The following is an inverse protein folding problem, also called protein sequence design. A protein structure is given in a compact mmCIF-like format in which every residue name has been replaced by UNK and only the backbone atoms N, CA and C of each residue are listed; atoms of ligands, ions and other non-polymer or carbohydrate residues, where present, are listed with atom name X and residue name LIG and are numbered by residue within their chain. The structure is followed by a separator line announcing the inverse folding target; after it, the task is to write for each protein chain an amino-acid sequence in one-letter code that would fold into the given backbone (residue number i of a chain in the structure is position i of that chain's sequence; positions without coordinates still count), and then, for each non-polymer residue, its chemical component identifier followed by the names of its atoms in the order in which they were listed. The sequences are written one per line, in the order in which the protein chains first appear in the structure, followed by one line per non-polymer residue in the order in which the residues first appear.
data_IF_478553424707
#
_entry.id   IF_478553424707
#
_cell.length_a   1.000
_cell.length_b   1.000
_cell.length_c   1.000
_cell.angle_alpha   90.00
_cell.angle_beta   90.00
_cell.angle_gamma   90.00
#
_symmetry.space_group_name_H-M   'P 1'
#
loop_
_entity.id
_entity.type
_entity.pdbx_description
1 polymer ?
#
# COMPACT_ATOMS: atom_id res chain seq x y z
N UNK A 1 -14.76 22.24 1.16
CA UNK A 1 -14.42 21.93 0.41
C UNK A 1 -14.35 21.58 -1.12
N UNK A 2 -13.94 22.13 -2.24
CA UNK A 2 -14.29 21.77 -3.98
C UNK A 2 -14.33 20.12 -4.05
N UNK A 3 -15.50 19.26 -5.01
CA UNK A 3 -15.75 18.11 -5.23
C UNK A 3 -14.40 17.74 -6.06
N UNK A 4 -13.97 18.84 -6.95
CA UNK A 4 -12.58 18.71 -7.66
C UNK A 4 -11.02 18.35 -7.11
N UNK A 5 -11.23 19.16 -5.40
CA UNK A 5 -10.00 19.06 -4.67
C UNK A 5 -10.08 17.69 -3.88
N UNK A 6 -11.43 17.09 -3.59
CA UNK A 6 -11.74 15.58 -3.05
C UNK A 6 -11.54 14.16 -4.56
N UNK A 7 -11.73 14.60 -5.58
CA UNK A 7 -11.44 13.84 -6.48
C UNK A 7 -9.86 13.61 -6.56
N UNK A 8 -9.02 14.76 -6.74
CA UNK A 8 -7.39 14.77 -6.86
C UNK A 8 -6.79 14.05 -5.79
N UNK A 9 -7.05 14.03 -4.57
CA UNK A 9 -6.54 13.69 -3.50
C UNK A 9 -7.10 12.09 -3.41
N UNK A 10 -8.28 11.38 -3.51
CA UNK A 10 -8.78 10.21 -3.99
C UNK A 10 -7.99 9.42 -5.07
N UNK A 11 -7.68 10.59 -6.58
CA UNK A 11 -6.69 9.72 -7.46
C UNK A 11 -5.14 9.42 -6.93
N UNK A 12 -4.78 10.29 -6.26
CA UNK A 12 -3.11 10.27 -5.38
C UNK A 12 -3.17 9.39 -4.73
N UNK A 13 -4.26 9.37 -3.70
CA UNK A 13 -4.67 7.92 -2.68
C UNK A 13 -4.14 6.43 -3.77
N UNK A 14 -5.24 6.23 -4.78
CA UNK A 14 -4.65 5.46 -5.29
C UNK A 14 -3.91 4.87 -6.01
N UNK A 15 -2.98 6.17 -6.87
CA UNK A 15 -1.62 6.21 -7.43
C UNK A 15 -0.61 5.27 -6.29
N UNK A 16 -0.57 6.07 -4.49
CA UNK A 16 0.16 5.20 -3.81
C UNK A 16 -0.63 4.11 -3.62
N UNK A 17 -1.44 3.29 -3.34
CA UNK A 17 -1.49 2.34 -2.90
C UNK A 17 -1.35 1.32 -4.78
N UNK A 18 -1.46 1.85 -5.68
CA UNK A 18 -1.06 0.93 -6.94
C UNK A 18 0.53 0.99 -7.24
N UNK A 19 1.51 2.23 -6.14
CA UNK A 19 2.55 1.93 -6.31
C UNK A 19 3.27 1.20 -5.06
N UNK A 20 2.66 1.01 -4.03
CA UNK A 20 2.91 0.21 -3.02
C UNK A 20 3.00 -1.23 -3.19
N UNK A 21 1.90 -1.66 -3.96
CA UNK A 21 1.32 -2.32 -4.91
C UNK A 21 2.06 -3.27 -5.68
N UNK A 22 2.76 -2.52 -6.16
CA UNK A 22 3.79 -2.91 -7.32
C UNK A 22 5.28 -2.91 -6.63
N UNK A 23 5.20 -2.50 -5.67
CA UNK A 23 6.47 -2.70 -4.92
C UNK A 23 6.70 -3.88 -4.25
N UNK A 24 5.64 -4.46 -3.54
CA UNK A 24 5.11 -5.58 -2.79
C UNK A 24 5.38 -7.02 -3.76
N UNK A 25 4.86 -6.40 -4.87
CA UNK A 25 5.12 -7.90 -5.93
C UNK A 25 6.69 -7.73 -6.48
N UNK A 26 7.13 -6.48 -6.74
CA UNK A 26 8.61 -6.75 -7.14
C UNK A 26 9.21 -7.67 -5.85
N UNK A 27 8.88 -7.21 -4.55
CA UNK A 27 9.97 -7.41 -3.32
C UNK A 27 9.37 -9.54 -3.54
N UNK A 28 8.49 -9.74 -3.68
CA UNK A 28 7.99 -11.10 -3.71
C UNK A 28 8.78 -12.07 -4.68
N UNK A 29 8.75 -10.71 -5.89
CA UNK A 29 9.67 -11.60 -6.96
C UNK A 29 10.96 -12.02 -6.53
N UNK A 30 11.41 -10.67 -5.92
CA UNK A 30 13.21 -11.18 -5.23
C UNK A 30 13.26 -12.04 -4.27
N UNK A 31 12.04 -12.05 -3.68
CA UNK A 31 12.83 -12.93 -2.41
C UNK A 31 13.00 -14.26 -2.61
N UNK A 32 12.40 -14.61 -4.18
CA UNK A 32 12.11 -16.09 -5.09
C UNK A 32 13.60 -16.29 -6.05
N UNK A 33 14.18 -15.60 -5.99
CA UNK A 33 15.55 -15.36 -6.85
C UNK A 33 16.66 -15.87 -6.03
N UNK A 34 17.31 -16.54 -6.50
CA UNK A 34 18.88 -16.73 -5.26
C UNK A 34 19.70 -15.67 -5.45
N UNK A 35 20.10 -15.46 -3.80
CA UNK A 35 21.24 -14.06 -3.93
C UNK A 35 21.88 -13.87 -4.64
N UNK A 36 22.40 -12.60 -4.83
CA UNK A 36 23.38 -12.11 -6.12
C UNK A 36 22.92 -12.53 -7.29
N UNK A 37 21.91 -13.11 -7.84
CA UNK A 37 21.66 -12.94 -9.34
C UNK A 37 21.60 -11.74 -9.57
N UNK A 38 22.04 -11.68 -10.78
CA UNK A 38 21.85 -10.14 -11.69
C UNK A 38 20.28 -9.78 -11.83
N UNK A 39 19.14 -10.85 -11.55
CA UNK A 39 17.69 -10.53 -11.35
C UNK A 39 17.44 -10.20 -10.11
N UNK A 40 17.98 -10.70 -9.01
CA UNK A 40 17.80 -10.28 -7.62
C UNK A 40 18.00 -8.68 -7.50
N UNK A 41 19.39 -8.10 -8.10
CA UNK A 41 19.58 -6.90 -7.82
C UNK A 41 18.65 -6.07 -8.65
N UNK A 42 18.33 -6.50 -10.15
CA UNK A 42 17.10 -5.52 -10.52
C UNK A 42 15.71 -5.09 -10.27
N UNK A 43 15.58 -6.76 -9.72
CA UNK A 43 13.87 -6.85 -9.12
C UNK A 43 14.28 -5.86 -7.37
N UNK A 44 15.61 -5.89 -7.09
CA UNK A 44 15.08 -5.37 -5.59
C UNK A 44 15.71 -3.38 -5.72
N UNK A 45 16.14 -3.55 -6.72
CA UNK A 45 16.82 -1.96 -7.31
C UNK A 45 15.27 -1.65 -7.54
N UNK A 46 14.37 -2.03 -8.02
CA UNK A 46 13.12 -1.38 -8.93
C UNK A 46 12.35 -1.30 -7.84
N UNK A 47 12.17 -2.81 -6.48
CA UNK A 47 11.44 -2.16 -5.34
C UNK A 47 11.99 -0.85 -4.90
N UNK A 48 13.03 -0.32 -4.79
CA UNK A 48 13.53 0.22 -3.79
C UNK A 48 13.36 1.65 -4.57
N UNK A 49 13.02 1.77 -6.00
CA UNK A 49 12.95 2.74 -6.47
C UNK A 49 11.59 3.42 -6.60
N UNK A 50 10.38 1.96 -6.35
CA UNK A 50 8.88 2.18 -5.92
C UNK A 50 8.89 2.76 -4.06
N UNK A 51 9.57 2.53 -3.60
CA UNK A 51 9.41 2.74 -2.21
C UNK A 51 9.99 4.49 -2.50
N UNK A 52 10.80 4.48 -2.90
CA UNK A 52 11.67 5.75 -2.80
C UNK A 52 10.30 6.96 -3.69
N UNK A 53 9.76 6.62 -4.81
CA UNK A 53 8.98 7.51 -5.66
C UNK A 53 7.15 7.37 -4.44
N UNK A 54 7.10 6.24 -3.51
CA UNK A 54 5.98 6.14 -2.95
C UNK A 54 6.46 7.46 -1.73
N UNK A 55 7.37 7.16 -1.12
CA UNK A 55 8.06 8.19 -0.04
C UNK A 55 7.40 9.22 -0.06
N UNK A 56 7.97 9.84 -1.64
CA UNK A 56 7.87 11.18 -2.45
C UNK A 56 6.25 11.59 -2.47
N UNK A 57 5.49 10.43 -2.28
CA UNK A 57 3.94 10.29 -2.79
C UNK A 57 3.52 11.00 -1.73
N UNK A 58 4.17 10.34 -0.49
CA UNK A 58 3.17 9.98 1.17
C UNK A 58 3.80 11.54 1.56
N UNK A 59 4.77 11.85 1.14
CA UNK A 59 5.08 13.13 1.69
C UNK A 59 4.20 14.81 1.43
N UNK A 60 4.13 14.17 0.24
CA UNK A 60 2.83 15.23 -0.39
C UNK A 60 1.82 15.12 0.28
N UNK A 61 1.02 14.17 0.45
CA UNK A 61 -0.05 13.98 0.89
C UNK A 61 -0.23 14.23 2.45
N UNK A 62 0.37 13.64 3.18
CA UNK A 62 0.99 14.97 4.78
C UNK A 62 1.02 16.36 4.67
N UNK A 63 1.49 16.64 3.89
CA UNK A 63 1.41 18.19 3.80
C UNK A 63 0.54 18.69 3.20
N UNK A 64 -0.93 18.05 2.78
CA UNK A 64 -2.29 18.15 2.52
C UNK A 64 -3.97 17.94 3.19
N UNK A 65 -3.20 16.52 3.68
CA UNK A 65 -4.47 15.99 4.55
C UNK A 65 -4.09 16.11 5.86
N UNK A 66 -4.91 16.03 6.74
CA UNK A 66 -5.10 15.98 8.45
C UNK A 66 -4.08 14.23 8.47
N UNK A 67 -3.68 14.10 9.42
CA UNK A 67 -2.61 13.22 9.54
C UNK A 67 -3.65 11.13 9.81
N UNK A 68 -4.83 11.69 10.51
CA UNK A 68 -5.80 10.87 11.15
C UNK A 68 -6.45 10.25 9.47
N UNK A 69 -7.30 10.97 8.42
CA UNK A 69 -7.35 10.89 7.78
C UNK A 69 -6.56 9.83 6.42
N UNK A 70 -5.26 10.74 6.38
CA UNK A 70 -4.19 10.06 5.66
C UNK A 70 -4.00 8.25 6.06
N UNK A 71 -3.47 8.18 7.29
CA UNK A 71 -3.47 6.84 7.98
C UNK A 71 -4.94 5.85 8.00
N UNK A 72 -6.25 6.16 8.44
CA UNK A 72 -7.33 5.83 7.94
C UNK A 72 -7.45 5.33 6.55
N UNK A 73 -7.01 6.21 5.71
CA UNK A 73 -6.79 5.72 4.11
C UNK A 73 -5.36 4.72 3.60
N UNK A 74 -4.23 4.91 4.53
CA UNK A 74 -3.45 3.85 4.36
C UNK A 74 -3.51 2.13 5.11
N UNK A 75 -4.57 2.44 6.27
CA UNK A 75 -4.95 1.03 6.43
C UNK A 75 -6.07 0.50 4.61
N UNK A 76 -6.59 0.95 4.40
CA UNK A 76 -7.12 0.38 3.18
C UNK A 76 -6.26 -0.29 1.60
N UNK A 77 -4.75 0.39 2.00
CA UNK A 77 -3.88 -0.39 1.34
C UNK A 77 -3.07 -1.88 1.72
N UNK A 78 -3.40 -1.87 3.03
CA UNK A 78 -3.43 -3.47 3.34
C UNK A 78 -5.07 -4.67 2.55
N UNK A 79 -5.57 -3.74 2.67
CA UNK A 79 -6.76 -4.69 1.65
C UNK A 79 -6.53 -5.14 0.36
N UNK A 80 -6.12 -3.84 -0.43
CA UNK A 80 -5.20 -3.64 -1.62
C UNK A 80 -4.19 -4.52 -1.86
N UNK A 81 -3.26 -4.42 -1.12
CA UNK A 81 -2.29 -5.30 -1.08
C UNK A 81 -2.28 -7.38 -0.77
N UNK A 82 -3.74 -7.42 0.02
CA UNK A 82 -4.15 -9.06 -0.35
C UNK A 82 -4.58 -9.08 -1.27
N UNK A 83 -6.03 -8.38 -2.04
CA UNK A 83 -6.19 -8.44 -2.97
C UNK A 83 -4.74 -9.01 -4.56
N UNK A 84 -4.57 -8.20 -4.23
CA UNK A 84 -2.91 -7.94 -5.24
C UNK A 84 -2.26 -9.37 -4.79
N UNK A 85 -1.93 -9.48 -4.10
CA UNK A 85 -1.30 -11.34 -3.64
C UNK A 85 -1.91 -12.33 -4.19
N UNK A 86 -3.20 -11.87 -3.95
CA UNK A 86 -4.32 -12.86 -4.60
C UNK A 86 -4.23 -13.09 -6.23
N UNK A 87 -4.57 -12.59 -6.56
CA UNK A 87 -4.51 -11.95 -8.04
C UNK A 87 -3.34 -12.47 -8.89
N UNK A 88 -2.45 -11.87 -8.14
CA UNK A 88 -1.01 -11.96 -8.57
C UNK A 88 0.11 -13.50 -8.92
N UNK A 89 -0.16 -13.68 -7.52
CA UNK A 89 0.22 -14.40 -6.65
C UNK A 89 -0.74 -15.93 -6.66
N UNK A 90 -1.94 -16.01 -6.85
CA UNK A 90 -2.87 -16.71 -6.70
C UNK A 90 -2.67 -17.13 -4.97
N UNK A 91 -2.63 -16.23 -4.54
CA UNK A 91 -2.42 -17.25 -2.75
C UNK A 91 -4.01 -17.27 -2.63
N UNK A 92 -4.04 -18.19 -1.44
CA UNK A 92 -5.59 -18.32 -0.89
C UNK A 92 -5.80 -17.27 0.12
N UNK A 93 -6.02 -16.86 0.19
CA UNK A 93 -7.20 -15.88 1.17
C UNK A 93 -8.17 -16.62 2.45
N UNK A 94 -7.27 -16.93 2.76
CA UNK A 94 -8.17 -17.46 4.18
C UNK A 94 -8.87 -16.89 5.21
N UNK A 95 -9.89 -17.16 6.23
CA UNK A 95 -10.50 -16.86 6.52
C UNK A 95 -9.52 -15.81 7.93
N UNK A 96 -8.23 -16.95 8.46
CA UNK A 96 -7.19 -16.15 9.06
C UNK A 96 -7.28 -14.72 8.56
N UNK A 97 -6.87 -14.18 7.40
CA UNK A 97 -6.12 -13.36 6.93
C UNK A 97 -7.50 -12.14 6.95
N UNK A 98 -8.38 -12.44 6.70
CA UNK A 98 -9.57 -11.83 7.05
C UNK A 98 -10.12 -11.14 7.76
N UNK A 99 -10.26 -12.13 9.25
CA UNK A 99 -10.45 -11.99 10.24
C UNK A 99 -9.12 -10.56 10.80
N UNK A 100 -7.84 -11.22 9.83
CA UNK A 100 -6.79 -10.09 10.11
C UNK A 100 -6.81 -8.92 9.85
N UNK A 101 -7.27 -8.81 8.71
CA UNK A 101 -7.71 -7.18 7.82
C UNK A 101 -8.70 -6.57 8.75
N UNK A 102 -9.59 -7.28 9.15
CA UNK A 102 -10.98 -6.78 9.55
C UNK A 102 -10.78 -5.91 10.90
N UNK A 103 -9.56 -6.93 11.88
CA UNK A 103 -8.98 -6.39 13.06
C UNK A 103 -8.10 -5.18 12.90
N UNK A 104 -7.15 -5.02 11.96
CA UNK A 104 -6.75 -3.75 11.62
C UNK A 104 -7.54 -2.37 11.30
N UNK A 105 -7.87 -2.66 10.49
CA UNK A 105 -9.57 -2.12 10.24
C UNK A 105 -10.27 -1.01 11.04
N UNK A 106 -10.84 -2.22 11.67
CA UNK A 106 -11.44 -1.79 13.15
C UNK A 106 -10.45 -1.07 14.23
N UNK A 107 -9.25 -1.25 14.25
CA UNK A 107 -8.81 -0.33 15.12
C UNK A 107 -8.04 0.71 14.62
N UNK A 108 -7.68 0.98 13.40
CA UNK A 108 -7.66 2.27 12.50
C UNK A 108 -8.71 3.04 12.78
N UNK A 109 -10.30 2.14 12.51
CA UNK A 109 -11.26 3.43 12.81
C UNK A 109 -11.45 3.76 14.02
N UNK A 110 -11.20 2.90 15.06
CA UNK A 110 -11.17 3.24 16.51
C UNK A 110 -10.62 4.77 17.10
N UNK A 111 -8.86 4.57 16.35
CA UNK A 111 -8.05 5.38 16.73
C UNK A 111 -8.57 7.23 15.35
N UNK A 112 -9.35 6.67 14.43
CA UNK A 112 -9.48 7.84 13.88
C UNK A 112 -10.90 8.54 14.43
N UNK A 113 -11.90 7.78 15.47
CA UNK A 113 -12.95 7.99 15.90
C UNK A 113 -12.91 9.31 17.14
N UNK A 114 -11.79 8.74 17.71
CA UNK A 114 -11.27 9.39 18.63
C UNK A 114 -10.50 10.89 18.76
N UNK A 115 -10.73 11.06 17.09
CA UNK A 115 -9.81 12.98 16.99
C UNK A 115 -11.00 13.50 16.44
#
# INVERSE_FOLDING_TARGET
MDKAKKLGLIAVLQAAVLLYTLSSVTAKLAAGRPFGSPAFFALYGAELLLLAVYAVVWQQILKRAPVSMAYANRAVGIVWSMIAAALVFHETVTVKNLVGVAVVLCGTLLVNSDE
#
